data_IF_460087053214
#
_entry.id   IF_460087053214
#
_cell.length_a   1.000
_cell.length_b   1.000
_cell.length_c   1.000
_cell.angle_alpha   90.00
_cell.angle_beta   90.00
_cell.angle_gamma   90.00
#
_symmetry.space_group_name_H-M   'P 1'
#
loop_
_entity.id
_entity.type
_entity.pdbx_description
1 polymer ?
#
# COMPACT_ATOMS: atom_id res chain seq x y z
N UNK A 1 14.93 -6.28 22.92
CA UNK A 1 13.70 -6.45 22.40
C UNK A 1 13.04 -7.13 23.47
N UNK A 2 11.67 -6.54 23.61
CA UNK A 2 10.70 -6.23 24.70
C UNK A 2 9.23 -6.62 24.32
N UNK A 3 8.29 -7.32 24.90
CA UNK A 3 7.06 -7.48 24.18
C UNK A 3 6.45 -6.43 24.40
N UNK A 4 6.79 -5.23 25.68
CA UNK A 4 6.24 -4.00 25.76
C UNK A 4 6.59 -3.02 24.47
N UNK A 5 8.05 -3.40 24.16
CA UNK A 5 8.46 -2.08 22.86
C UNK A 5 7.51 -2.59 21.81
N UNK A 6 7.85 -4.11 21.57
CA UNK A 6 6.95 -3.96 20.61
C UNK A 6 5.18 -3.64 20.37
N UNK A 7 4.52 -4.03 21.32
CA UNK A 7 3.34 -3.35 21.45
C UNK A 7 3.38 -1.67 21.47
N UNK A 8 4.50 -0.86 21.81
CA UNK A 8 4.69 0.30 21.82
C UNK A 8 4.49 0.76 20.07
N UNK A 9 5.65 0.00 19.52
CA UNK A 9 5.83 0.31 18.09
C UNK A 9 4.26 0.40 17.55
N UNK A 10 3.77 -1.45 17.45
CA UNK A 10 2.71 -1.46 17.34
C UNK A 10 1.42 -0.10 17.17
N UNK A 11 1.08 0.24 18.21
CA UNK A 11 0.46 1.42 18.49
C UNK A 11 0.76 2.60 17.63
N UNK A 12 2.27 3.42 17.87
CA UNK A 12 2.65 4.16 16.57
C UNK A 12 2.08 3.86 15.27
N UNK A 13 2.97 2.90 14.59
CA UNK A 13 2.34 2.47 13.21
C UNK A 13 0.28 2.66 13.10
N UNK A 14 -0.24 1.88 13.80
CA UNK A 14 -1.45 1.51 13.80
C UNK A 14 -2.54 3.20 14.13
N UNK A 15 -1.74 4.43 15.23
CA UNK A 15 -1.92 5.41 14.89
C UNK A 15 -1.35 6.73 14.17
N UNK A 16 -0.31 6.31 13.08
CA UNK A 16 -0.16 6.88 12.05
C UNK A 16 0.83 7.92 12.81
N UNK A 17 1.26 7.71 14.06
CA UNK A 17 2.26 8.24 14.65
C UNK A 17 3.65 8.80 14.09
N UNK A 18 3.68 7.13 12.79
CA UNK A 18 5.23 6.82 12.35
C UNK A 18 5.17 7.53 11.20
N UNK A 19 6.22 8.47 10.69
CA UNK A 19 7.36 9.19 9.62
C UNK A 19 7.59 7.67 9.40
N UNK A 20 7.57 7.37 7.65
CA UNK A 20 7.94 6.57 6.82
C UNK A 20 8.62 7.36 5.49
N UNK A 21 9.53 6.72 5.30
CA UNK A 21 10.41 7.47 3.82
C UNK A 21 10.96 6.33 2.80
N UNK A 22 10.35 6.37 2.01
CA UNK A 22 11.12 5.21 0.85
C UNK A 22 11.47 5.74 -0.74
N UNK A 23 12.50 4.80 -1.12
CA UNK A 23 12.79 5.61 -2.72
C UNK A 23 12.81 4.60 -3.46
N UNK A 24 11.79 4.83 -4.36
CA UNK A 24 11.47 3.81 -5.42
C UNK A 24 12.26 4.65 -6.90
N UNK A 25 12.81 3.91 -7.45
CA UNK A 25 13.35 3.70 -8.93
C UNK A 25 11.97 3.54 -10.00
N UNK A 26 10.99 4.34 -11.00
CA UNK A 26 10.47 4.34 -11.45
C UNK A 26 10.82 4.25 -13.07
N UNK A 27 9.68 3.17 -13.74
CA UNK A 27 10.02 3.48 -15.69
C UNK A 27 9.25 5.22 -15.56
N UNK A 28 10.03 6.11 -16.77
CA UNK A 28 9.42 7.06 -17.52
C UNK A 28 9.59 8.48 -17.06
N UNK A 29 9.37 9.00 -17.14
CA UNK A 29 9.71 10.49 -16.08
C UNK A 29 8.46 10.97 -15.79
N UNK A 30 8.11 11.45 -14.35
CA UNK A 30 6.81 11.85 -13.85
C UNK A 30 6.97 13.39 -13.76
N UNK A 31 6.20 14.02 -14.43
CA UNK A 31 6.08 15.17 -15.56
C UNK A 31 5.90 16.48 -14.33
N UNK A 32 5.36 16.18 -13.02
CA UNK A 32 5.15 17.05 -11.81
C UNK A 32 6.21 16.61 -11.08
N UNK A 33 7.05 17.52 -10.80
CA UNK A 33 8.14 17.13 -9.37
C UNK A 33 7.23 16.64 -8.31
N UNK A 34 6.20 16.55 -8.02
CA UNK A 34 5.85 16.04 -6.62
C UNK A 34 4.01 16.24 -6.70
N UNK A 35 3.59 14.86 -6.53
CA UNK A 35 2.17 14.46 -6.22
C UNK A 35 1.90 13.63 -5.24
N UNK A 36 0.17 13.61 -4.85
CA UNK A 36 -0.28 12.86 -4.80
C UNK A 36 -1.09 11.69 -5.02
N UNK A 37 -1.33 10.73 -4.28
CA UNK A 37 -2.24 9.34 -4.59
C UNK A 37 -3.12 8.93 -3.68
N UNK A 38 -4.70 8.80 -4.00
CA UNK A 38 -5.33 8.81 -3.16
C UNK A 38 -6.48 7.84 -4.12
N UNK A 39 -6.96 7.07 -2.76
CA UNK A 39 -7.83 5.93 -3.78
C UNK A 39 -8.38 4.53 -2.40
N UNK A 40 -9.07 4.12 -3.12
CA UNK A 40 -8.97 2.76 -1.94
C UNK A 40 -8.42 1.67 -2.56
N UNK A 41 -7.40 0.63 -1.73
CA UNK A 41 -7.00 -0.36 -3.08
C UNK A 41 -8.01 -1.39 -2.29
N UNK A 42 -8.32 -2.50 -3.20
CA UNK A 42 -8.83 -3.60 -3.24
C UNK A 42 -7.82 -4.76 -4.06
N UNK A 43 -8.20 -6.20 -3.67
CA UNK A 43 -7.82 -7.17 -4.56
C UNK A 43 -7.88 -6.87 -6.10
N UNK A 44 -7.00 -7.28 -7.31
CA UNK A 44 -7.71 -7.09 -8.48
C UNK A 44 -8.31 -8.45 -8.45
N UNK A 45 -10.01 -7.97 -9.03
CA UNK A 45 -10.73 -9.50 -9.39
C UNK A 45 -10.25 -10.05 -10.89
N UNK A 46 -9.32 -9.51 -11.61
CA UNK A 46 -8.54 -10.28 -12.93
C UNK A 46 -7.27 -10.74 -12.73
N UNK A 47 -6.88 -10.84 -11.67
CA UNK A 47 -5.92 -11.45 -11.33
C UNK A 47 -6.64 -12.93 -10.16
N UNK A 48 -6.05 -14.02 -11.05
CA UNK A 48 -6.38 -15.53 -10.82
C UNK A 48 -5.11 -16.15 -9.48
N UNK A 49 -4.11 -15.40 -9.22
CA UNK A 49 -3.30 -15.46 -8.08
C UNK A 49 -3.95 -14.67 -6.60
N UNK A 50 -4.50 -13.69 -7.04
CA UNK A 50 -5.17 -12.97 -5.94
C UNK A 50 -3.98 -12.16 -5.40
N UNK A 51 -3.34 -12.05 -6.18
CA UNK A 51 -1.53 -11.23 -5.69
C UNK A 51 -1.55 -9.81 -6.03
N UNK A 52 -1.67 -9.28 -6.92
CA UNK A 52 -2.65 -7.86 -7.25
C UNK A 52 -3.27 -7.40 -6.85
N UNK A 53 -3.28 -5.81 -6.66
CA UNK A 53 -4.55 -5.05 -6.12
C UNK A 53 -4.31 -3.55 -7.04
N UNK A 54 -5.48 -3.07 -6.93
CA UNK A 54 -5.26 -2.18 -7.84
C UNK A 54 -6.81 -0.74 -6.96
N UNK A 55 -6.06 0.36 -6.91
CA UNK A 55 -6.72 1.24 -6.88
C UNK A 55 -8.25 1.70 -7.49
N UNK A 56 -9.20 1.64 -6.42
CA UNK A 56 -10.51 1.98 -7.06
C UNK A 56 -11.16 3.04 -6.28
N UNK A 57 -12.13 3.76 -7.21
CA UNK A 57 -12.78 4.71 -6.88
C UNK A 57 -13.10 4.59 -5.58
N UNK A 58 -13.13 5.65 -4.46
CA UNK A 58 -14.03 5.52 -2.91
C UNK A 58 -15.52 5.66 -3.14
N UNK A 59 -16.07 4.95 -3.26
CA UNK A 59 -17.52 5.08 -2.58
C UNK A 59 -17.72 5.15 -1.22
N UNK A 60 -18.24 6.62 -1.02
CA UNK A 60 -17.93 6.71 0.48
C UNK A 60 -16.83 6.79 1.87
N UNK A 61 -16.47 8.10 2.67
CA UNK A 61 -15.58 7.48 3.42
C UNK A 61 -16.46 6.50 4.19
N UNK A 62 -15.10 5.86 4.60
CA UNK A 62 -15.45 4.58 5.54
C UNK A 62 -15.39 5.18 7.04
N UNK A 63 -16.36 5.10 7.63
CA UNK A 63 -16.81 5.63 9.00
C UNK A 63 -17.24 4.41 9.69
N UNK A 64 -16.30 3.78 10.01
CA UNK A 64 -15.96 2.55 10.87
C UNK A 64 -16.49 3.14 12.15
N UNK A 65 -17.65 1.62 12.79
CA UNK A 65 -18.68 1.73 14.18
C UNK A 65 -17.59 2.31 14.95
N UNK A 66 -17.63 3.36 15.81
CA UNK A 66 -16.82 3.60 17.21
C UNK A 66 -17.13 2.28 18.01
N UNK A 67 -16.63 1.51 19.10
CA UNK A 67 -16.39 0.88 19.97
C UNK A 67 -17.29 1.24 21.13
N UNK A 68 -18.46 1.02 20.86
CA UNK A 68 -19.54 1.03 22.01
C UNK A 68 -19.57 -0.42 23.02
N UNK A 69 -19.82 -0.90 23.72
CA UNK A 69 -21.07 -1.34 24.71
C UNK A 69 -19.86 -2.90 24.90
N UNK A 70 -19.66 -2.92 26.69
CA UNK A 70 -19.64 -3.87 27.16
C UNK A 70 -20.60 -4.91 27.48
N UNK A 71 -20.13 -6.34 27.08
CA UNK A 71 -21.79 -7.35 27.63
C UNK A 71 -20.87 -8.95 27.28
N UNK A 72 -20.91 -9.05 28.50
CA UNK A 72 -20.82 -10.23 29.38
C UNK A 72 -20.50 -11.84 28.89
N UNK A 73 -19.85 -12.64 29.73
CA UNK A 73 -19.18 -13.75 29.93
C UNK A 73 -19.47 -14.88 29.49
N UNK A 74 -18.89 -15.25 28.09
CA UNK A 74 -19.07 -17.45 28.17
C UNK A 74 -17.88 -17.78 27.91
N UNK A 75 -17.60 -18.85 28.41
CA UNK A 75 -15.89 -19.65 28.78
C UNK A 75 -15.80 -20.17 27.55
N UNK A 76 -14.55 -20.45 27.63
CA UNK A 76 -14.20 -20.52 26.34
C UNK A 76 -13.78 -22.57 25.72
N UNK A 77 -14.50 -23.06 24.68
CA UNK A 77 -14.27 -23.87 23.78
C UNK A 77 -13.02 -24.01 23.16
N UNK A 78 -11.86 -25.06 23.64
CA UNK A 78 -10.65 -25.28 23.53
C UNK A 78 -10.75 -25.37 21.54
N UNK A 79 -10.37 -24.72 20.55
CA UNK A 79 -9.88 -24.39 19.12
C UNK A 79 -9.56 -23.49 18.43
N UNK A 80 -8.28 -23.41 17.93
CA UNK A 80 -8.12 -22.05 17.31
C UNK A 80 -9.02 -21.49 16.47
N UNK A 81 -9.68 -20.57 17.03
CA UNK A 81 -10.97 -19.75 15.90
C UNK A 81 -10.33 -19.81 14.79
N UNK A 82 -10.95 -20.59 13.67
CA UNK A 82 -10.71 -20.24 12.22
C UNK A 82 -11.72 -19.08 12.40
N UNK A 83 -10.48 -18.35 12.05
CA UNK A 83 -10.69 -16.91 11.45
C UNK A 83 -12.24 -17.15 10.15
N UNK A 84 -13.19 -16.49 10.16
CA UNK A 84 -14.39 -16.86 9.15
C UNK A 84 -13.13 -15.45 8.01
N UNK A 85 -13.79 -16.16 6.84
CA UNK A 85 -13.40 -16.11 5.55
C UNK A 85 -14.28 -15.15 5.17
N UNK A 86 -14.82 -14.38 5.77
CA UNK A 86 -16.03 -13.56 5.30
C UNK A 86 -15.22 -12.63 3.96
N UNK A 87 -15.30 -12.89 2.85
CA UNK A 87 -15.88 -12.23 1.46
C UNK A 87 -16.05 -10.93 1.73
N UNK A 88 -15.90 -10.23 2.41
CA UNK A 88 -16.66 -9.39 2.73
C UNK A 88 -16.15 -7.66 2.30
N UNK A 89 -15.07 -8.03 1.08
CA UNK A 89 -14.04 -6.85 1.08
C UNK A 89 -15.12 -6.27 -0.57
N UNK A 90 -15.61 -6.13 -0.98
CA UNK A 90 -16.22 -5.58 -2.11
C UNK A 90 -16.23 -4.13 -2.06
N UNK A 91 -15.49 -3.26 -0.83
CA UNK A 91 -15.48 -2.17 -0.81
C UNK A 91 -14.21 -2.08 -0.50
N UNK A 92 -12.95 -1.56 -1.31
CA UNK A 92 -11.48 -1.34 -1.05
C UNK A 92 -11.18 -0.45 0.00
N UNK A 93 -9.92 -0.56 0.62
CA UNK A 93 -9.48 0.10 2.09
C UNK A 93 -8.58 1.54 1.49
N UNK A 94 -8.93 2.69 1.88
CA UNK A 94 -8.58 4.10 1.54
C UNK A 94 -7.07 3.80 2.23
N UNK A 95 -6.61 4.63 1.22
CA UNK A 95 -5.10 4.85 1.24
C UNK A 95 -4.72 5.98 0.72
N UNK A 96 -3.40 6.66 0.95
CA UNK A 96 -2.83 7.97 0.57
C UNK A 96 -1.20 7.45 0.54
N UNK A 97 -0.83 8.07 -0.75
CA UNK A 97 0.46 8.27 -0.54
C UNK A 97 1.21 9.80 -0.54
N UNK A 98 2.35 10.35 -0.67
CA UNK A 98 2.28 11.11 -1.12
C UNK A 98 4.09 11.01 -1.82
N UNK A 99 4.33 11.47 -2.99
CA UNK A 99 5.22 11.30 -3.82
C UNK A 99 6.29 12.27 -4.76
N UNK A 100 7.66 12.45 -4.19
CA UNK A 100 8.59 13.94 -4.99
C UNK A 100 9.62 12.98 -5.61
N UNK A 101 9.60 13.72 -6.82
CA UNK A 101 10.82 13.33 -7.80
C UNK A 101 11.75 13.71 -6.88
N UNK A 102 13.16 12.58 -6.51
CA UNK A 102 14.62 13.13 -6.18
C UNK A 102 15.11 13.56 -7.80
N UNK A 103 14.99 12.55 -8.90
CA UNK A 103 16.05 12.77 -9.68
C UNK A 103 15.40 11.86 -11.26
N UNK A 104 15.67 12.93 -12.41
CA UNK A 104 15.36 11.77 -13.45
C UNK A 104 16.58 11.86 -14.56
N UNK A 105 16.34 10.68 -15.16
CA UNK A 105 17.64 10.48 -15.89
C UNK A 105 17.03 9.14 -17.01
N UNK A 106 18.18 8.70 -16.98
CA UNK A 106 18.08 6.75 -17.79
C UNK A 106 18.49 6.24 -16.94
N UNK A 107 18.01 4.92 -17.54
CA UNK A 107 18.09 3.96 -16.59
C UNK A 107 20.21 3.34 -17.11
N UNK A 108 20.43 3.12 -15.99
CA UNK A 108 21.99 2.91 -16.00
C UNK A 108 22.02 1.20 -15.77
N UNK A 109 21.32 0.47 -15.17
CA UNK A 109 20.72 -0.43 -14.59
C UNK A 109 21.40 -1.78 -15.65
N UNK A 110 22.52 -2.70 -15.55
CA UNK A 110 22.70 -3.59 -16.66
C UNK A 110 21.51 -4.47 -16.72
N UNK A 111 21.43 -5.23 -17.95
CA UNK A 111 19.91 -5.54 -18.09
C UNK A 111 18.66 -5.13 -19.17
N UNK A 112 18.09 -5.60 -19.18
CA UNK A 112 16.58 -5.47 -20.74
C UNK A 112 15.85 -3.90 -20.52
N UNK A 113 16.51 -3.06 -18.99
CA UNK A 113 15.98 -1.45 -19.10
C UNK A 113 17.53 -0.84 -19.42
N UNK A 114 18.81 -0.95 -19.53
CA UNK A 114 19.51 0.26 -19.77
C UNK A 114 18.85 1.01 -20.74
N UNK A 115 19.13 2.48 -20.83
CA UNK A 115 19.22 3.16 -21.76
C UNK A 115 17.64 3.43 -21.38
N UNK A 116 16.73 2.93 -21.03
CA UNK A 116 15.08 3.54 -20.95
C UNK A 116 15.18 4.73 -19.63
N UNK A 117 13.92 5.46 -19.74
CA UNK A 117 13.65 6.55 -18.98
C UNK A 117 13.03 6.23 -17.87
N UNK A 118 13.49 6.72 -16.61
CA UNK A 118 13.33 6.54 -15.24
C UNK A 118 13.64 7.71 -14.76
N UNK A 119 13.35 7.83 -12.96
CA UNK A 119 13.05 9.01 -11.85
C UNK A 119 13.43 7.76 -10.74
N UNK A 120 13.99 8.92 -9.95
CA UNK A 120 14.34 8.37 -8.39
C UNK A 120 13.03 9.06 -7.75
N UNK A 121 12.12 8.27 -7.15
CA UNK A 121 11.31 9.00 -6.17
C UNK A 121 10.94 8.87 -4.93
N UNK A 122 11.00 9.69 -3.93
CA UNK A 122 10.56 9.39 -2.67
C UNK A 122 9.05 9.05 -2.49
N UNK A 123 8.80 8.09 -1.44
CA UNK A 123 7.52 7.93 -1.18
C UNK A 123 7.12 8.39 0.42
N UNK A 124 6.01 8.68 0.57
CA UNK A 124 5.71 8.70 1.67
C UNK A 124 4.09 8.74 2.13
N UNK A 125 3.77 7.01 2.40
CA UNK A 125 2.90 6.68 2.64
C UNK A 125 2.08 7.09 4.00
N UNK A 126 1.13 7.24 3.98
CA UNK A 126 0.53 8.11 5.32
C UNK A 126 -0.69 6.96 5.82
N UNK A 127 -0.74 6.08 5.04
CA UNK A 127 -1.48 4.62 5.39
C UNK A 127 -0.61 3.81 5.11
N UNK A 128 -0.58 2.45 5.53
CA UNK A 128 -0.29 1.06 5.34
C UNK A 128 -0.66 -0.01 4.69
N UNK A 129 -1.35 -0.02 3.66
CA UNK A 129 -2.03 -0.77 2.87
C UNK A 129 -1.32 -1.56 2.80
N UNK A 130 -1.46 -3.13 2.16
CA UNK A 130 -0.18 -3.85 1.09
C UNK A 130 0.03 -3.55 -0.22
N UNK A 131 1.04 -3.74 -0.08
CA UNK A 131 1.71 -3.08 -1.63
C UNK A 131 0.87 -1.52 -2.21
N UNK A 132 1.12 -0.67 -0.71
CA UNK A 132 0.43 0.65 -1.22
C UNK A 132 1.59 1.07 -2.32
N UNK A 133 2.55 1.63 -2.17
CA UNK A 133 3.23 1.99 -2.88
C UNK A 133 3.26 1.79 -4.43
N UNK A 134 3.44 0.84 -4.59
CA UNK A 134 3.41 -0.29 -5.82
C UNK A 134 2.59 -0.01 -6.65
N UNK A 135 1.05 -0.41 -6.21
CA UNK A 135 -0.14 0.35 -6.90
C UNK A 135 -0.22 1.42 -7.25
N UNK A 136 0.38 2.40 -6.50
CA UNK A 136 0.13 3.72 -6.42
C UNK A 136 0.70 4.40 -7.71
N UNK A 137 1.90 4.08 -7.50
CA UNK A 137 3.26 4.44 -8.43
C UNK A 137 3.10 3.35 -10.19
N UNK A 138 2.16 2.51 -10.08
CA UNK A 138 1.55 1.83 -11.66
C UNK A 138 0.84 2.68 -11.89
N UNK A 139 -0.52 2.98 -10.84
CA UNK A 139 -1.84 3.36 -11.20
C UNK A 139 -1.35 4.72 -11.91
N UNK A 140 -0.13 5.64 -11.42
CA UNK A 140 0.53 6.99 -12.01
C UNK A 140 1.28 6.66 -13.26
N UNK A 141 1.16 5.30 -13.91
CA UNK A 141 2.13 5.27 -15.37
C UNK A 141 3.26 5.13 -14.77
N UNK A 142 3.72 5.12 -13.49
CA UNK A 142 5.26 4.81 -12.92
C UNK A 142 5.89 3.75 -12.41
N UNK A 143 5.36 2.26 -12.93
CA UNK A 143 5.35 1.02 -12.45
C UNK A 143 7.19 1.41 -11.92
N UNK A 144 7.57 0.79 -10.51
CA UNK A 144 8.48 0.25 -10.15
C UNK A 144 9.54 -0.62 -10.74
N UNK A 145 10.99 -0.37 -11.74
CA UNK A 145 11.37 -0.93 -11.96
C UNK A 145 11.92 -2.44 -11.49
N UNK A 146 12.07 -3.31 -12.13
CA UNK A 146 11.65 -5.07 -11.54
C UNK A 146 10.22 -5.14 -10.98
N UNK A 147 9.50 -4.77 -10.67
CA UNK A 147 7.98 -4.94 -10.07
C UNK A 147 7.47 -5.66 -11.16
N UNK A 148 7.49 -6.88 -11.53
CA UNK A 148 6.84 -7.52 -12.39
C UNK A 148 5.27 -7.80 -12.67
N UNK A 149 5.11 -7.90 -11.43
CA UNK A 149 2.78 -7.74 -11.15
C UNK A 149 2.61 -5.92 -11.37
N UNK A 150 3.55 -5.07 -11.54
CA UNK A 150 2.42 -3.91 -11.51
C UNK A 150 3.44 -3.35 -12.69
N UNK A 151 4.67 -3.69 -13.11
CA UNK A 151 5.32 -2.74 -14.31
C UNK A 151 5.40 -3.61 -15.36
N UNK A 152 4.59 -4.57 -15.27
CA UNK A 152 4.64 -5.42 -16.84
C UNK A 152 5.78 -6.08 -17.17
N UNK A 153 6.96 -6.15 -16.25
CA UNK A 153 8.64 -6.53 -16.80
C UNK A 153 8.69 -7.52 -16.39
#
# INVERSE_FOLDING_TARGET
>A
RSSDAASRACRAFAARATHKVYMALVFGHPVADSWESEGALAPDPTDPSGFRWRVVASGAPNTGPERGGAGERGSPGSGPPQRPKDRGQAQGKASKTLFTVVARGRLALPGPHMGREGALVMAEPVTGRRHQIRVHLAAAGHGIVGDGPYAGD
#
